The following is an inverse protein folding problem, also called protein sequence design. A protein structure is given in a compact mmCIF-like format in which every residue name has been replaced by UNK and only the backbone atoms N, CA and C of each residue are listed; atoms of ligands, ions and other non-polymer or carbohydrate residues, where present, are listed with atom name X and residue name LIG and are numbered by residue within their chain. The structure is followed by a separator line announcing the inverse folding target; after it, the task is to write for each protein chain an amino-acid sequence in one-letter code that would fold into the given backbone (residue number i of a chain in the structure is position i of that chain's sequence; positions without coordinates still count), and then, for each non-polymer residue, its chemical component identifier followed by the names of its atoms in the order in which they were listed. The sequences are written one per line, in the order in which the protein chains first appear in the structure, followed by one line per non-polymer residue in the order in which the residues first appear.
data_IF_662623196883
#
_entry.id   IF_662623196883
#
_cell.length_a   1.000
_cell.length_b   1.000
_cell.length_c   1.000
_cell.angle_alpha   90.00
_cell.angle_beta   90.00
_cell.angle_gamma   90.00
#
_symmetry.space_group_name_H-M   'P 1'
#
loop_
_entity.id
_entity.type
_entity.pdbx_description
1 polymer ?
#
# COMPACT_ATOMS: atom_id res chain seq x y z
N UNK A 1 1.25 -2.57 -5.39
CA UNK A 1 1.83 -2.46 -6.36
C UNK A 1 2.23 -0.87 -6.53
N UNK A 2 3.70 -0.73 -7.30
CA UNK A 2 3.84 0.75 -7.76
C UNK A 2 4.20 1.02 -9.12
N UNK A 3 3.38 2.67 -9.04
CA UNK A 3 4.00 2.85 -10.76
C UNK A 3 5.35 3.66 -10.25
N UNK A 4 6.41 3.36 -11.10
CA UNK A 4 7.40 4.41 -10.90
C UNK A 4 7.46 5.54 -12.07
N UNK A 5 7.73 6.47 -11.59
CA UNK A 5 7.58 7.94 -12.70
C UNK A 5 8.66 8.21 -13.32
N UNK A 6 9.86 7.15 -13.37
CA UNK A 6 11.14 7.29 -13.60
C UNK A 6 11.56 6.68 -14.38
N UNK A 7 10.49 5.99 -15.11
CA UNK A 7 10.44 4.75 -16.61
C UNK A 7 9.31 3.88 -16.54
N UNK A 8 8.29 4.71 -16.39
CA UNK A 8 6.63 4.55 -16.22
C UNK A 8 6.38 2.86 -16.96
N UNK A 9 6.52 2.51 -15.53
CA UNK A 9 6.38 0.93 -15.37
C UNK A 9 5.86 0.61 -13.77
N UNK A 10 5.00 -0.06 -13.93
CA UNK A 10 4.36 -1.30 -12.71
C UNK A 10 5.26 -1.55 -11.97
N UNK A 11 5.29 -2.03 -11.25
CA UNK A 11 6.41 -2.95 -10.26
C UNK A 11 5.47 -3.82 -9.48
N UNK A 12 5.39 -5.14 -9.59
CA UNK A 12 4.42 -5.50 -8.38
C UNK A 12 5.31 -7.11 -7.72
N UNK A 13 5.23 -7.80 -6.88
CA UNK A 13 5.27 -8.86 -6.32
C UNK A 13 4.59 -10.33 -7.26
N UNK A 14 5.31 -11.35 -7.78
CA UNK A 14 4.37 -12.19 -8.19
C UNK A 14 5.08 -13.26 -6.82
N UNK A 15 4.06 -13.59 -6.41
CA UNK A 15 4.24 -14.94 -5.39
C UNK A 15 3.30 -16.32 -5.76
N UNK A 16 3.99 -17.39 -5.33
CA UNK A 16 3.77 -18.38 -5.34
C UNK A 16 3.57 -19.03 -3.36
N UNK A 17 2.17 -19.67 -3.09
CA UNK A 17 2.00 -20.29 -1.83
C UNK A 17 2.05 -21.71 -1.09
N UNK A 18 2.96 -22.20 -2.52
CA UNK A 18 3.30 -23.63 -2.37
C UNK A 18 4.71 -23.86 -2.06
N UNK A 19 5.47 -24.66 -0.88
CA UNK A 19 6.67 -24.85 -0.56
C UNK A 19 7.75 -26.07 -2.28
N UNK A 20 8.80 -25.15 -2.38
CA UNK A 20 9.18 -24.02 -1.40
C UNK A 20 8.80 -23.03 -2.15
N UNK A 21 8.62 -21.66 -1.29
CA UNK A 21 7.84 -20.24 -1.76
C UNK A 21 8.73 -19.70 -2.57
N UNK A 22 7.97 -19.30 -3.87
CA UNK A 22 9.01 -18.54 -4.78
C UNK A 22 8.23 -16.58 -4.50
N UNK A 23 9.01 -16.15 -4.55
CA UNK A 23 8.12 -14.59 -4.18
C UNK A 23 9.72 -13.90 -5.42
N UNK A 24 9.06 -13.02 -6.53
CA UNK A 24 9.43 -12.13 -7.57
C UNK A 24 9.22 -10.80 -7.37
N UNK A 25 10.07 -9.86 -7.95
CA UNK A 25 9.35 -9.08 -8.33
C UNK A 25 9.24 -8.88 -9.89
N UNK A 26 8.67 -8.73 -10.38
CA UNK A 26 8.16 -8.31 -11.77
C UNK A 26 7.50 -6.70 -12.18
N UNK A 27 8.37 -6.36 -13.05
CA UNK A 27 7.83 -5.56 -13.86
C UNK A 27 6.31 -5.83 -14.95
N UNK A 28 5.70 -4.72 -14.64
CA UNK A 28 4.76 -5.23 -15.99
C UNK A 28 5.10 -3.58 -17.03
N UNK A 29 4.98 -4.24 -18.48
CA UNK A 29 5.11 -3.23 -19.92
C UNK A 29 4.00 -2.16 -19.72
N UNK A 30 3.88 -1.70 -20.49
CA UNK A 30 2.97 -0.68 -21.49
C UNK A 30 1.62 -1.64 -22.37
N UNK A 31 2.28 -2.87 -22.64
CA UNK A 31 1.21 -4.10 -23.45
C UNK A 31 0.84 -5.10 -22.40
N UNK A 32 1.16 -5.29 -21.07
CA UNK A 32 0.90 -6.08 -19.51
C UNK A 32 1.57 -7.07 -19.78
N UNK A 33 2.34 -6.94 -20.88
CA UNK A 33 3.70 -8.16 -20.34
C UNK A 33 4.08 -8.09 -19.24
N UNK A 34 5.01 -9.17 -18.46
CA UNK A 34 5.93 -9.04 -17.56
C UNK A 34 7.29 -9.68 -17.55
N UNK A 35 8.31 -9.14 -17.06
CA UNK A 35 9.32 -9.32 -16.89
C UNK A 35 10.06 -9.30 -15.34
N UNK A 36 10.30 -11.20 -15.00
CA UNK A 36 11.15 -10.93 -13.54
C UNK A 36 12.44 -9.71 -13.81
N UNK A 37 12.45 -9.35 -12.58
CA UNK A 37 13.56 -8.21 -11.90
C UNK A 37 14.36 -8.46 -10.97
N UNK A 38 13.66 -9.10 -10.08
CA UNK A 38 14.43 -9.07 -8.76
C UNK A 38 13.36 -10.75 -8.29
N UNK A 39 15.04 -11.71 -7.48
CA UNK A 39 13.85 -12.70 -6.38
C UNK A 39 13.96 -11.68 -5.09
N UNK A 40 13.06 -12.03 -4.27
CA UNK A 40 13.02 -11.88 -3.01
C UNK A 40 13.37 -12.88 -2.09
N UNK A 41 14.18 -12.97 -1.01
CA UNK A 41 14.82 -13.72 -0.19
C UNK A 41 13.99 -13.40 1.16
N UNK A 42 12.57 -13.57 1.06
CA UNK A 42 12.15 -13.68 2.57
C UNK A 42 12.48 -13.74 4.08
N UNK A 43 12.30 -13.38 5.05
CA UNK A 43 12.73 -13.75 6.36
C UNK A 43 11.78 -14.83 6.44
N UNK A 44 12.52 -15.74 7.16
CA UNK A 44 11.51 -17.04 7.47
C UNK A 44 10.59 -17.19 8.70
N UNK A 45 10.33 -15.86 9.53
CA UNK A 45 9.32 -15.42 9.82
C UNK A 45 7.70 -15.04 9.34
N UNK A 46 8.39 -14.66 8.00
CA UNK A 46 7.19 -14.22 7.25
C UNK A 46 6.90 -14.98 5.78
N UNK A 47 7.89 -16.28 6.00
CA UNK A 47 8.17 -17.05 4.71
C UNK A 47 6.61 -17.18 4.14
N UNK A 48 5.54 -17.51 5.14
CA UNK A 48 4.39 -18.45 4.66
C UNK A 48 3.60 -17.09 4.51
N UNK A 49 3.73 -15.76 4.74
CA UNK A 49 2.46 -14.67 4.66
C UNK A 49 2.89 -14.00 3.08
N UNK A 50 1.12 -13.74 2.59
CA UNK A 50 1.68 -12.96 1.23
C UNK A 50 2.36 -11.41 1.33
N UNK A 51 2.57 -10.63 0.46
CA UNK A 51 2.92 -9.21 0.47
C UNK A 51 1.30 -8.54 -0.20
N UNK A 52 1.02 -7.76 0.67
CA UNK A 52 -0.21 -7.11 0.84
C UNK A 52 0.05 -5.56 0.29
N UNK A 53 1.67 -5.13 0.55
CA UNK A 53 1.49 -3.58 0.43
C UNK A 53 2.55 -3.58 -0.46
N UNK A 54 2.72 -2.28 -1.43
CA UNK A 54 3.80 -2.50 -2.49
C UNK A 54 3.57 -0.54 -2.74
N UNK A 55 4.70 0.81 -3.16
CA UNK A 55 4.47 1.44 -3.66
C UNK A 55 6.21 1.92 -3.95
N UNK A 56 6.16 2.34 -5.00
CA UNK A 56 7.04 3.10 -5.86
C UNK A 56 7.65 4.72 -5.31
N UNK A 57 8.53 4.92 -4.51
CA UNK A 57 8.83 6.62 -3.89
C UNK A 57 9.38 7.41 -5.09
N UNK A 58 9.68 9.25 -4.63
CA UNK A 58 9.97 9.97 -5.86
C UNK A 58 11.41 9.35 -6.18
N UNK A 59 12.11 8.64 -5.49
CA UNK A 59 13.66 8.29 -5.95
C UNK A 59 13.85 6.77 -7.03
N UNK A 60 12.75 6.14 -7.13
CA UNK A 60 12.74 5.06 -7.61
C UNK A 60 12.88 4.14 -6.89
N UNK A 61 12.81 4.39 -5.39
CA UNK A 61 12.72 2.91 -4.54
C UNK A 61 11.14 2.30 -4.56
N UNK A 62 11.47 1.03 -4.32
CA UNK A 62 10.14 0.27 -4.39
C UNK A 62 9.70 -0.19 -2.75
N UNK A 63 9.23 0.15 -2.25
CA UNK A 63 8.74 -0.88 -1.47
C UNK A 63 7.79 -1.77 -0.85
N UNK A 64 8.27 -2.58 -0.34
CA UNK A 64 6.85 -3.83 -0.01
C UNK A 64 6.98 -3.82 1.36
N UNK A 65 5.72 -4.75 1.73
CA UNK A 65 5.81 -5.40 3.10
C UNK A 65 4.77 -6.60 3.12
N UNK A 66 4.56 -7.08 3.98
CA UNK A 66 3.55 -8.78 4.65
C UNK A 66 2.96 -7.91 5.23
N UNK A 67 1.71 -7.43 5.69
CA UNK A 67 1.07 -6.66 6.80
C UNK A 67 1.75 -6.08 7.68
N UNK A 68 3.03 -5.41 7.55
CA UNK A 68 3.62 -4.87 8.33
C UNK A 68 4.42 -5.35 9.44
N UNK A 69 4.72 -6.24 9.09
CA UNK A 69 5.48 -7.64 9.62
C UNK A 69 6.94 -7.25 9.18
N UNK A 70 7.09 -7.05 8.19
CA UNK A 70 8.51 -7.10 7.54
C UNK A 70 7.98 -5.40 6.80
N UNK A 71 9.39 -5.39 6.29
CA UNK A 71 9.67 -4.11 4.69
C UNK A 71 11.14 -4.50 3.59
N UNK A 72 10.89 -4.62 2.58
CA UNK A 72 11.87 -4.88 1.88
C UNK A 72 11.95 -3.44 0.75
N UNK A 73 12.99 -2.72 0.75
CA UNK A 73 13.15 -1.85 -0.39
C UNK A 73 14.58 -2.16 -1.22
N UNK A 74 13.84 -2.34 -2.44
CA UNK A 74 14.45 -2.29 -4.27
C UNK A 74 14.66 -1.38 -4.72
N UNK A 75 15.64 -0.61 -5.02
CA UNK A 75 16.31 0.26 -5.97
C UNK A 75 15.73 0.28 -7.57
N UNK A 76 14.83 0.61 -8.22
CA UNK A 76 14.32 0.57 -8.79
C UNK A 76 14.51 2.32 -9.56
N UNK A 77 15.82 3.24 -9.44
CA UNK A 77 16.57 3.97 -10.05
C UNK A 77 17.09 3.99 -11.31
N UNK A 78 16.59 4.03 -12.58
CA UNK A 78 16.53 3.85 -13.48
C UNK A 78 18.32 4.38 -13.81
N UNK A 79 19.87 3.36 -14.40
CA UNK A 79 20.93 4.28 -14.58
C UNK A 79 21.69 4.17 -13.44
N UNK A 80 21.07 3.57 -12.37
CA UNK A 80 22.08 3.75 -11.22
C UNK A 80 22.91 2.30 -10.65
N UNK A 81 23.90 2.43 -10.55
CA UNK A 81 24.54 0.86 -10.29
C UNK A 81 24.00 -0.10 -9.79
N UNK A 82 23.39 -0.02 -8.53
CA UNK A 82 22.20 -1.00 -8.33
C UNK A 82 21.18 -1.09 -8.74
N UNK A 83 21.05 -0.71 -9.60
CA UNK A 83 19.34 -1.01 -10.19
C UNK A 83 18.95 -2.16 -10.20
N UNK A 84 17.96 -2.58 -9.49
CA UNK A 84 17.49 -4.46 -9.03
C UNK A 84 17.68 -4.89 -7.96
N UNK A 85 18.50 -3.90 -7.01
CA UNK A 85 18.98 -4.61 -6.12
C UNK A 85 18.27 -4.63 -4.69
N UNK A 86 18.27 -5.06 -3.74
CA UNK A 86 17.81 -4.94 -2.15
C UNK A 86 18.85 -4.03 -2.23
N UNK A 87 18.02 -3.16 -1.00
CA UNK A 87 19.03 -1.65 -0.32
C UNK A 87 18.90 -2.11 0.71
N UNK A 88 17.56 -2.32 1.75
CA UNK A 88 17.40 -2.58 2.77
C UNK A 88 16.27 -3.29 3.33
N UNK A 89 16.11 -4.33 4.16
CA UNK A 89 14.71 -4.76 4.50
C UNK A 89 15.07 -5.30 6.32
N UNK A 90 14.29 -5.18 6.95
CA UNK A 90 13.81 -5.85 8.20
C UNK A 90 12.83 -6.14 8.47
N UNK A 91 12.70 -7.01 9.59
CA UNK A 91 12.11 -7.58 10.30
C UNK A 91 11.00 -6.55 11.38
N UNK A 92 10.09 -5.71 11.10
CA UNK A 92 9.44 -5.18 12.32
C UNK A 92 8.90 -5.59 13.17
N UNK A 93 9.11 -4.53 14.64
CA UNK A 93 8.64 -4.94 16.01
C UNK A 93 6.89 -5.09 15.87
N UNK A 94 6.68 -5.32 15.27
CA UNK A 94 5.00 -5.13 15.02
C UNK A 94 4.29 -3.75 14.57
N UNK A 95 2.70 -4.12 14.76
CA UNK A 95 1.87 -2.89 13.98
C UNK A 95 1.30 -2.43 15.45
N UNK A 96 1.20 -2.74 16.81
CA UNK A 96 0.51 -2.28 17.51
C UNK A 96 -0.75 -3.15 17.63
N UNK A 97 -0.85 -4.38 16.90
CA UNK A 97 -2.05 -4.84 16.97
C UNK A 97 -3.03 -4.05 15.75
N UNK A 98 -2.58 -3.18 15.22
CA UNK A 98 -3.68 -3.06 13.91
C UNK A 98 -3.01 -4.07 12.51
N UNK A 99 -4.17 -4.34 11.64
CA UNK A 99 -4.06 -4.72 10.52
C UNK A 99 -3.82 -3.85 9.68
N UNK A 100 -2.90 -4.27 9.03
CA UNK A 100 -1.97 -2.93 7.46
C UNK A 100 -2.61 -3.60 6.68
N UNK A 101 -3.47 -2.58 5.92
CA UNK A 101 -3.89 -2.52 4.37
C UNK A 101 -2.88 -2.20 3.25
N UNK A 102 -3.15 -1.96 2.15
CA UNK A 102 -2.17 -1.50 1.41
C UNK A 102 -1.35 -0.29 1.81
N UNK A 103 -0.61 0.45 1.39
CA UNK A 103 -0.10 1.20 2.02
C UNK A 103 0.55 2.31 0.45
N UNK A 104 0.70 3.80 0.63
CA UNK A 104 0.93 4.44 -0.53
C UNK A 104 2.00 5.36 -0.73
N UNK A 105 2.93 5.95 -1.18
CA UNK A 105 3.97 6.50 -1.18
C UNK A 105 3.39 7.81 -1.37
N UNK A 106 3.23 9.11 -0.42
CA UNK A 106 2.06 10.13 -0.32
C UNK A 106 3.43 11.70 -0.39
N UNK A 107 3.35 12.15 -1.68
CA UNK A 107 4.43 13.55 -1.50
C UNK A 107 3.51 15.15 -0.90
N UNK A 108 4.44 15.77 -1.34
CA UNK A 108 4.41 16.87 -0.29
C UNK A 108 3.57 16.74 1.46
N UNK A 109 2.39 16.90 1.36
CA UNK A 109 1.49 16.83 2.35
C UNK A 109 1.97 15.68 3.74
N UNK A 110 2.43 14.64 2.53
CA UNK A 110 2.26 13.22 3.22
C UNK A 110 3.90 13.00 3.76
N UNK A 111 4.65 14.02 3.15
CA UNK A 111 6.08 14.35 3.78
C UNK A 111 7.08 13.19 2.97
N UNK A 112 6.71 12.39 1.73
CA UNK A 112 7.12 11.59 1.04
C UNK A 112 6.90 9.71 1.88
N UNK A 113 6.28 9.73 2.96
CA UNK A 113 6.24 8.37 3.47
C UNK A 113 5.47 7.97 2.86
N UNK A 114 4.92 6.33 3.47
CA UNK A 114 4.15 5.35 2.86
C UNK A 114 2.85 5.60 3.92
N UNK A 115 1.52 5.89 3.07
CA UNK A 115 0.08 5.62 4.20
C UNK A 115 -0.64 4.72 3.75
N UNK A 116 -1.18 4.39 4.93
CA UNK A 116 -2.10 2.86 5.04
C UNK A 116 -3.69 3.63 5.87
N UNK A 117 -4.70 2.70 5.08
CA UNK A 117 -5.68 2.68 6.17
C UNK A 117 -5.59 1.17 6.59
N UNK A 118 -5.16 1.12 7.90
CA UNK A 118 -5.47 0.36 8.75
C UNK A 118 -6.98 -0.46 9.67
N UNK A 119 -7.03 -1.21 10.03
CA UNK A 119 -7.67 -1.60 11.09
C UNK A 119 -7.33 -2.07 12.47
N UNK A 120 -8.45 -1.53 13.25
CA UNK A 120 -8.62 -2.15 15.03
C UNK A 120 -9.80 -2.31 15.77
N UNK A 121 -10.26 -3.16 16.24
CA UNK A 121 -11.46 -3.16 16.91
C UNK A 121 -12.87 -2.51 15.74
N UNK A 122 -12.42 -2.91 14.51
CA UNK A 122 -13.61 -2.47 13.49
C UNK A 122 -13.46 -1.15 13.42
N UNK A 123 -12.63 -0.67 13.64
CA UNK A 123 -12.35 1.34 13.04
C UNK A 123 -11.32 1.23 12.44
N UNK A 124 -11.60 1.94 11.39
CA UNK A 124 -10.54 2.37 10.12
C UNK A 124 -9.24 3.28 11.12
N UNK A 125 -8.19 3.37 10.75
CA UNK A 125 -6.84 4.41 11.08
C UNK A 125 -6.44 4.76 10.06
N UNK A 126 -5.99 6.04 10.01
CA UNK A 126 -4.59 6.63 9.28
C UNK A 126 -3.50 5.81 9.65
N UNK A 127 -2.66 5.32 9.28
CA UNK A 127 -1.45 5.26 9.72
C UNK A 127 -0.09 5.66 8.88
N UNK A 128 0.45 6.60 9.22
CA UNK A 128 1.86 6.42 8.69
C UNK A 128 3.08 5.76 8.61
N UNK A 129 3.79 5.37 8.02
CA UNK A 129 4.58 4.23 7.99
C UNK A 129 6.33 5.17 7.33
N UNK A 130 7.36 5.44 8.40
CA UNK A 130 8.28 6.61 8.29
C UNK A 130 9.58 5.83 7.65
N UNK A 131 9.70 5.91 6.60
CA UNK A 131 10.62 5.34 5.20
C UNK A 131 12.14 5.93 6.17
N UNK A 132 12.32 6.84 7.42
CA UNK A 132 13.11 7.06 8.03
C UNK A 132 13.58 6.38 8.76
N UNK A 133 12.59 6.20 10.00
CA UNK A 133 12.78 5.68 11.01
C UNK A 133 12.53 3.54 10.91
N UNK A 134 11.74 3.61 9.57
CA UNK A 134 11.03 2.40 9.68
C UNK A 134 10.18 2.00 10.80
N UNK A 135 9.49 2.95 11.47
CA UNK A 135 8.06 2.54 12.23
C UNK A 135 7.09 3.02 11.57
N UNK A 136 5.70 2.56 12.03
CA UNK A 136 4.34 2.88 11.98
C UNK A 136 3.94 3.63 12.95
N UNK A 137 3.07 4.92 12.32
CA UNK A 137 2.86 6.13 13.68
C UNK A 137 0.67 5.24 12.96
N UNK A 138 0.31 5.88 14.51
CA UNK A 138 -1.12 6.00 14.35
C UNK A 138 -1.60 7.58 14.01
N UNK A 139 -1.60 7.95 13.02
CA UNK A 139 -2.21 9.37 12.92
C UNK A 139 -3.35 9.55 13.28
N UNK A 140 -4.65 9.17 12.85
CA UNK A 140 -5.83 9.39 13.38
C UNK A 140 -6.63 8.91 13.32
N UNK A 141 -7.54 8.17 13.96
CA UNK A 141 -8.55 7.44 14.18
C UNK A 141 -9.98 8.29 12.86
N UNK A 142 -10.68 6.73 12.07
CA UNK A 142 -11.53 7.61 11.39
C UNK A 142 -12.74 6.84 11.20
N UNK A 143 -12.66 6.05 12.67
CA UNK A 143 -13.91 5.41 12.87
C UNK A 143 -13.98 4.14 11.84
N UNK A 144 -15.96 3.54 12.17
CA UNK A 144 -16.23 2.91 11.13
C UNK A 144 -16.58 3.10 9.75
N UNK A 145 -15.85 3.38 8.86
CA UNK A 145 -16.50 3.56 7.74
C UNK A 145 -17.04 2.93 7.19
N UNK A 146 -17.02 1.66 7.16
CA UNK A 146 -18.11 0.74 6.01
C UNK A 146 -19.26 0.42 7.01
N UNK A 147 -19.50 1.04 7.76
CA UNK A 147 -20.31 0.60 8.81
C UNK A 147 -20.24 -0.92 9.05
N UNK A 148 -19.23 -1.74 8.80
CA UNK A 148 -19.78 -3.26 9.26
C UNK A 148 -20.05 -3.28 10.74
N UNK A 149 -20.66 -3.93 11.09
CA UNK A 149 -21.54 -4.50 12.22
C UNK A 149 -20.24 -5.33 12.97
N UNK A 150 -20.38 -4.62 14.79
CA UNK A 150 -19.00 -4.79 15.79
C UNK A 150 -19.55 -6.14 16.32
N UNK A 151 -20.43 -7.03 16.11
CA UNK A 151 -20.81 -8.02 16.96
C UNK A 151 -20.20 -9.09 16.22
N UNK A 152 -19.99 -10.03 17.32
CA UNK A 152 -19.51 -11.92 17.42
C UNK A 152 -19.49 -12.24 15.67
N UNK A 153 -18.11 -12.64 15.12
CA UNK A 153 -18.52 -13.28 13.86
C UNK A 153 -18.27 -12.82 12.66
N UNK A 154 -18.57 -11.01 13.17
CA UNK A 154 -18.18 -10.21 11.99
C UNK A 154 -16.70 -10.01 11.26
N UNK A 155 -16.84 -9.95 10.25
CA UNK A 155 -15.14 -9.53 9.43
C UNK A 155 -15.11 -7.83 9.48
N UNK A 156 -14.32 -7.42 10.21
CA UNK A 156 -13.54 -6.75 9.71
C UNK A 156 -13.50 -6.06 8.74
N UNK A 157 -13.29 -4.22 8.10
CA UNK A 157 -13.16 -3.56 7.32
C UNK A 157 -11.45 -4.56 6.74
N UNK A 158 -10.94 -4.61 5.42
CA UNK A 158 -9.69 -4.77 4.35
C UNK A 158 -9.56 -3.89 3.40
N UNK A 159 -8.24 -3.21 3.68
CA UNK A 159 -8.00 -2.04 2.91
C UNK A 159 -7.23 -2.44 1.78
N UNK A 160 -7.50 -3.48 0.68
CA UNK A 160 -6.64 -3.72 -0.03
C UNK A 160 -6.18 -3.24 -0.98
N UNK A 161 -6.60 -1.78 -1.28
CA UNK A 161 -5.53 -1.28 -2.07
C UNK A 161 -6.12 0.24 -1.61
N UNK A 162 -4.72 0.95 -2.29
CA UNK A 162 -4.55 2.42 -1.71
C UNK A 162 -3.93 3.06 -3.50
N UNK A 163 -4.63 4.77 -3.36
CA UNK A 163 -3.50 5.35 -4.10
C UNK A 163 -3.28 7.15 -3.49
N UNK A 164 -2.92 7.55 -4.10
CA UNK A 164 -2.96 9.29 -3.56
C UNK A 164 -2.56 9.87 -4.71
N UNK A 165 -3.07 11.05 -4.02
CA UNK A 165 -3.33 12.52 -5.41
C UNK A 165 -1.87 13.53 -4.94
N UNK A 166 -1.42 14.38 -5.61
CA UNK A 166 -0.56 15.41 -5.40
C UNK A 166 -1.37 16.48 -4.52
N UNK A 167 -2.10 16.76 -4.12
CA UNK A 167 -3.18 17.47 -3.30
C UNK A 167 -3.59 17.33 -1.85
N UNK A 168 -2.90 15.74 -1.55
CA UNK A 168 -2.69 15.46 0.13
C UNK A 168 -4.05 14.79 0.12
N UNK A 169 -4.31 14.01 -0.98
CA UNK A 169 -5.56 13.33 -0.56
C UNK A 169 -5.10 11.43 -0.83
N UNK A 170 -5.76 10.51 -0.11
CA UNK A 170 -5.39 9.09 -0.10
C UNK A 170 -6.57 8.54 -0.62
N UNK A 171 -7.12 7.70 -1.52
CA UNK A 171 -7.98 7.05 -1.77
C UNK A 171 -8.12 5.45 -1.65
N UNK A 172 -8.82 5.17 -0.87
CA UNK A 172 -9.13 3.63 -0.16
C UNK A 172 -9.73 2.66 -0.62
N UNK A 173 -9.36 1.66 -0.76
CA UNK A 173 -10.63 1.39 -1.33
C UNK A 173 -10.61 -0.42 -0.31
N UNK A 174 -11.94 -0.71 0.06
CA UNK A 174 -12.16 -1.72 0.98
C UNK A 174 -13.01 -3.02 0.19
N UNK A 175 -12.13 -4.17 0.58
CA UNK A 175 -12.41 -5.69 -0.47
C UNK A 175 -13.70 -6.33 0.02
N UNK A 176 -14.41 -5.94 1.04
CA UNK A 176 -15.88 -6.57 1.82
C UNK A 176 -16.61 -6.39 1.07
N UNK A 177 -16.90 -4.79 0.94
CA UNK A 177 -17.64 -3.96 0.77
C UNK A 177 -17.71 -3.17 -0.70
N UNK A 178 -16.45 -3.09 -0.77
CA UNK A 178 -16.57 -2.29 -2.29
C UNK A 178 -16.39 -0.61 -1.65
N UNK A 179 -16.47 -0.27 -0.51
CA UNK A 179 -16.44 1.00 -0.76
C UNK A 179 -15.06 1.85 -0.73
N UNK A 180 -15.13 3.19 -1.91
CA UNK A 180 -14.41 3.47 -1.86
C UNK A 180 -14.37 5.00 -1.12
N UNK A 181 -13.28 5.10 -0.58
CA UNK A 181 -12.90 6.34 0.30
C UNK A 181 -12.03 7.20 0.46
N UNK A 182 -11.96 9.01 -0.12
CA UNK A 182 -11.32 9.84 -0.01
C UNK A 182 -11.01 10.11 1.55
N UNK A 183 -9.66 10.02 1.52
CA UNK A 183 -9.09 11.01 2.87
C UNK A 183 -8.30 11.75 3.19
N UNK A 184 -8.71 12.73 3.91
CA UNK A 184 -7.57 13.76 3.80
C UNK A 184 -6.16 13.66 4.29
N UNK A 185 -5.01 13.46 3.94
CA UNK A 185 -3.99 12.98 5.23
C UNK A 185 -3.90 14.49 6.50
N UNK A 186 -3.76 15.28 6.17
CA UNK A 186 -3.55 16.42 6.91
C UNK A 186 -5.24 15.93 8.47
N UNK A 187 -5.70 16.12 7.47
CA UNK A 187 -6.99 15.81 8.31
C UNK A 187 -7.52 17.57 7.79
N UNK A 188 -7.86 18.38 7.38
CA UNK A 188 -8.16 19.46 6.59
C UNK A 188 -9.63 19.46 5.66
N UNK A 189 -10.04 18.27 5.56
CA UNK A 189 -11.44 17.86 4.70
C UNK A 189 -11.67 16.88 5.44
N UNK A 190 -13.01 16.57 5.78
CA UNK A 190 -13.72 15.34 6.19
C UNK A 190 -13.57 14.12 4.91
N UNK A 191 -13.40 12.72 5.63
CA UNK A 191 -13.75 11.41 4.76
C UNK A 191 -14.59 11.30 4.04
N UNK A 192 -14.91 11.19 2.96
CA UNK A 192 -15.38 10.96 2.07
C UNK A 192 -15.73 9.35 1.37
N UNK A 193 -17.05 8.87 1.70
CA UNK A 193 -17.15 7.89 0.40
C UNK A 193 -17.38 8.48 -0.94
N UNK A 194 -16.55 8.00 -2.13
CA UNK A 194 -16.78 8.37 -2.88
C UNK A 194 -17.02 8.17 -4.53
N UNK A 195 -17.19 6.42 -3.96
CA UNK A 195 -17.54 5.29 -5.12
C UNK A 195 -17.94 4.08 -4.12
N UNK A 196 -18.18 3.52 -5.44
CA UNK A 196 -18.08 1.63 -5.23
C UNK A 196 -17.35 1.02 -6.23
N UNK A 197 -16.69 0.04 -5.92
CA UNK A 197 -15.92 -0.71 -6.73
C UNK A 197 -16.40 -1.83 -6.63
N UNK A 198 -16.12 -2.74 -7.57
CA UNK A 198 -16.47 -4.39 -7.10
C UNK A 198 -15.55 -4.82 -6.07
N UNK A 199 -16.64 -6.09 -4.92
CA UNK A 199 -15.74 -6.44 -4.19
C UNK A 199 -14.68 -7.40 -4.55
N UNK A 200 -13.91 -7.50 -3.81
CA UNK A 200 -12.43 -8.55 -3.91
C UNK A 200 -11.79 -9.05 -2.87
N UNK A 201 -11.33 -10.29 -3.00
CA UNK A 201 -11.02 -11.22 -1.80
C UNK A 201 -9.12 -10.54 -2.07
N UNK A 202 -8.83 -9.94 -3.16
CA UNK A 202 -7.40 -9.88 -3.68
C UNK A 202 -7.50 -8.57 -4.49
N UNK A 203 -7.11 -7.62 -4.12
CA UNK A 203 -7.08 -6.17 -4.99
C UNK A 203 -5.52 -5.62 -4.74
N UNK A 204 -5.06 -4.69 -5.46
CA UNK A 204 -4.14 -3.93 -4.86
C UNK A 204 -3.97 -2.69 -5.58
N UNK A 205 -3.30 -1.62 -5.38
CA UNK A 205 -3.77 -0.31 -5.83
C UNK A 205 -2.00 0.11 -6.33
N UNK A 206 -1.81 1.40 -7.46
CA UNK A 206 -1.20 1.91 -8.33
C UNK A 206 -1.50 3.11 -8.06
N UNK A 207 -0.70 4.12 -8.11
CA UNK A 207 -1.18 5.55 -8.74
C UNK A 207 -1.40 5.76 -9.79
N UNK A 208 -1.71 6.49 -10.87
CA UNK A 208 -1.75 6.26 -12.18
C UNK A 208 -0.43 7.93 -12.48
N UNK A 209 -0.50 7.33 -13.91
CA UNK A 209 0.38 8.66 -14.42
C UNK A 209 0.90 10.22 -13.74
N UNK A 210 -0.47 10.38 -13.93
CA UNK A 210 -1.18 11.59 -13.65
C UNK A 210 -1.88 12.03 -12.52
N UNK A 211 -1.26 11.73 -11.08
CA UNK A 211 -2.15 11.55 -9.88
C UNK A 211 -2.45 12.96 -9.69
N UNK A 212 -2.94 13.82 -10.39
CA UNK A 212 -3.03 14.91 -10.49
C UNK A 212 -4.45 15.20 -9.40
N UNK A 213 -5.20 16.44 -8.98
CA UNK A 213 -6.08 16.53 -8.20
C UNK A 213 -7.57 16.00 -9.03
N UNK A 214 -7.69 15.16 -8.04
CA UNK A 214 -9.43 14.96 -8.52
C UNK A 214 -10.34 15.43 -8.32
N UNK A 215 -11.05 16.14 -9.41
CA UNK A 215 -12.11 17.17 -8.47
C UNK A 215 -13.50 16.20 -8.09
N UNK A 216 -13.48 16.14 -6.96
CA UNK A 216 -14.66 15.47 -6.36
C UNK A 216 -15.84 16.00 -6.23
N UNK A 217 -16.91 16.20 -7.30
CA UNK A 217 -18.50 16.86 -7.23
C UNK A 217 -18.82 16.72 -6.05
N UNK A 218 -19.23 18.01 -4.83
CA UNK A 218 -20.20 18.20 -4.13
C UNK A 218 -21.45 17.09 -4.40
N UNK A 219 -21.73 16.25 -3.67
CA UNK A 219 -23.03 15.89 -3.62
C UNK A 219 -23.96 16.61 -2.26
#
# INVERSE_FOLDING_TARGET
MGYNAREDYIYAVSETLNTPYNFKIIRILSNGTTQDVATINKFSSTAGTLFNSGDVDENGQYWISTGGADFYQYNFNPGTAGYGTLVNSAVLAGTGGYVIGDWTYVPGTGGGDLWSVGVKNFSSFLLRWSRTTNTFTVVRELGNLTNTPTQSGSTPAFWGASYATNDGFLFAFENGSGQVWRISIDGSVANKRVADAPVSSQNDGARCVDSGSVVVNGG
#
